data_IF_746971136631
#
_entry.id   IF_746971136631
#
_cell.length_a   1.000
_cell.length_b   1.000
_cell.length_c   1.000
_cell.angle_alpha   90.00
_cell.angle_beta   90.00
_cell.angle_gamma   90.00
#
_symmetry.space_group_name_H-M   'P 1'
#
loop_
_entity.id
_entity.type
_entity.pdbx_description
1 polymer ?
#
# COMPACT_ATOMS: atom_id res chain seq x y z
N UNK A 1 -14.22 2.82 -9.74
CA UNK A 1 -15.48 3.83 -10.13
C UNK A 1 -16.30 3.10 -8.80
N UNK A 2 -17.26 3.71 -8.16
CA UNK A 2 -17.92 3.61 -6.60
C UNK A 2 -18.75 2.18 -7.16
N UNK A 3 -19.63 2.74 -8.06
CA UNK A 3 -21.03 1.81 -8.40
C UNK A 3 -21.99 1.80 -7.85
N UNK A 4 -22.44 0.50 -7.27
CA UNK A 4 -24.04 0.78 -6.32
C UNK A 4 -23.95 0.95 -4.86
N UNK A 5 -22.28 0.49 -4.29
CA UNK A 5 -21.86 0.93 -3.03
C UNK A 5 -22.59 2.45 -2.85
N UNK A 6 -22.60 2.19 -1.39
CA UNK A 6 -22.52 3.83 -0.46
C UNK A 6 -21.17 4.27 -0.64
N UNK A 7 -20.46 3.49 -0.74
CA UNK A 7 -18.56 4.35 -0.32
C UNK A 7 -18.14 3.60 -1.10
N UNK A 8 -16.83 4.03 -1.79
CA UNK A 8 -16.02 3.92 -2.22
C UNK A 8 -15.01 3.56 -1.48
N UNK A 9 -14.30 2.37 -1.26
CA UNK A 9 -13.09 1.81 -0.17
C UNK A 9 -12.26 0.99 -1.23
N UNK A 10 -11.80 0.61 -2.54
CA UNK A 10 -10.79 0.13 -3.49
C UNK A 10 -10.23 1.75 -3.18
N UNK A 11 -8.44 1.18 -2.96
CA UNK A 11 -7.25 2.04 -3.82
C UNK A 11 -6.42 1.03 -4.58
N UNK A 12 -5.90 2.01 -5.58
CA UNK A 12 -5.01 1.69 -6.22
C UNK A 12 -3.55 2.47 -6.31
N UNK A 13 -2.35 1.06 -5.93
CA UNK A 13 -1.02 1.69 -6.56
C UNK A 13 -0.49 2.42 -7.88
N UNK A 14 -0.07 3.10 -8.38
CA UNK A 14 0.34 3.11 -9.89
C UNK A 14 1.65 4.18 -9.43
N UNK A 15 2.37 3.40 -9.65
CA UNK A 15 4.45 3.76 -10.05
C UNK A 15 4.68 3.17 -11.08
N UNK A 16 4.96 3.99 -11.70
CA UNK A 16 5.43 4.47 -13.92
C UNK A 16 7.09 4.17 -13.68
N UNK A 17 7.52 4.85 -12.41
CA UNK A 17 8.85 5.22 -12.08
C UNK A 17 9.64 4.21 -10.80
N UNK A 18 8.63 3.21 -10.56
CA UNK A 18 9.42 2.62 -9.86
C UNK A 18 11.00 2.48 -10.01
N UNK A 19 11.56 1.93 -10.87
CA UNK A 19 12.69 1.81 -11.05
C UNK A 19 12.94 1.73 -12.72
N UNK A 20 14.30 2.09 -13.07
CA UNK A 20 14.42 1.90 -14.70
C UNK A 20 13.93 0.59 -15.33
N UNK A 21 12.83 0.45 -16.21
CA UNK A 21 12.33 -0.18 -16.70
C UNK A 21 11.74 -1.11 -16.21
N UNK A 22 11.28 -0.81 -14.53
CA UNK A 22 10.19 -1.40 -13.75
C UNK A 22 9.25 -0.47 -13.58
N UNK A 23 8.22 -1.28 -13.51
CA UNK A 23 6.62 -0.60 -12.98
C UNK A 23 5.68 -0.97 -12.11
N UNK A 24 5.40 -0.80 -11.27
CA UNK A 24 4.57 -1.42 -10.31
C UNK A 24 3.11 -0.61 -10.04
N UNK A 25 2.21 -1.77 -10.22
CA UNK A 25 0.78 -1.37 -10.25
C UNK A 25 0.03 -2.68 -8.89
N UNK A 26 -0.71 -1.86 -8.22
CA UNK A 26 -1.49 -2.95 -7.37
C UNK A 26 -3.23 -2.28 -7.15
N UNK A 27 -4.17 -3.22 -6.86
CA UNK A 27 -5.19 -2.60 -6.13
C UNK A 27 -5.65 -3.28 -4.74
N UNK A 28 -6.24 -2.75 -4.32
CA UNK A 28 -6.44 -2.55 -2.79
C UNK A 28 -8.01 -2.90 -2.70
N UNK A 29 -8.46 -3.87 -2.22
CA UNK A 29 -9.91 -3.62 -1.86
C UNK A 29 -10.46 -3.49 -0.13
N UNK A 30 -10.88 -2.49 -0.20
CA UNK A 30 -10.79 -2.30 1.13
C UNK A 30 -12.46 -2.51 2.06
N UNK A 31 -12.46 -3.07 3.17
CA UNK A 31 -13.80 -3.44 4.13
C UNK A 31 -14.01 -2.96 4.98
N UNK A 32 -15.19 -2.39 5.82
CA UNK A 32 -15.26 -1.81 6.85
C UNK A 32 -14.40 -0.71 7.20
N UNK A 33 -14.22 0.19 6.15
CA UNK A 33 -13.66 1.71 5.57
C UNK A 33 -12.36 1.59 4.98
N UNK A 34 -12.47 2.90 4.31
CA UNK A 34 -11.02 2.80 3.03
C UNK A 34 -9.91 3.08 3.46
N UNK A 35 -9.71 3.38 5.05
CA UNK A 35 -8.46 3.75 5.09
C UNK A 35 -7.25 2.89 5.59
N UNK A 36 -7.35 1.90 5.40
CA UNK A 36 -6.27 0.53 5.11
C UNK A 36 -6.15 -0.03 3.71
N UNK A 37 -7.13 0.31 2.79
CA UNK A 37 -6.70 0.23 1.39
C UNK A 37 -5.87 1.74 0.85
N UNK A 38 -6.57 2.67 1.19
CA UNK A 38 -5.41 4.01 0.75
C UNK A 38 -4.10 3.76 1.56
N UNK A 39 -4.05 3.57 3.03
CA UNK A 39 -2.88 3.43 3.81
C UNK A 39 -1.58 2.35 2.79
N UNK A 40 -2.51 1.25 2.83
CA UNK A 40 -1.58 0.03 1.91
C UNK A 40 -0.83 0.28 0.33
N UNK A 41 -2.21 1.40 0.26
CA UNK A 41 -1.39 1.58 -1.65
C UNK A 41 -0.41 2.58 -1.55
N UNK A 42 -0.24 3.44 -0.46
CA UNK A 42 0.62 4.50 -0.48
C UNK A 42 1.94 3.81 0.18
N UNK A 43 1.91 2.46 1.31
CA UNK A 43 3.35 2.39 1.87
C UNK A 43 3.87 0.97 1.72
N UNK A 44 3.15 0.48 0.55
CA UNK A 44 3.56 -0.63 -0.30
C UNK A 44 5.03 -0.57 -1.32
N UNK A 45 5.17 0.63 -1.66
CA UNK A 45 6.66 1.12 -1.91
C UNK A 45 7.78 0.89 -1.23
N UNK A 46 7.53 1.71 -0.48
CA UNK A 46 8.46 2.25 0.51
C UNK A 46 8.59 0.67 1.30
N UNK A 47 7.84 0.35 1.70
CA UNK A 47 7.65 -1.39 2.94
C UNK A 47 8.52 -2.48 2.12
N UNK A 48 8.06 -2.61 0.68
CA UNK A 48 8.62 -3.64 -0.49
C UNK A 48 10.19 -2.65 -0.62
N UNK A 49 10.58 -1.81 -0.49
CA UNK A 49 12.24 -1.55 -0.55
C UNK A 49 13.05 -1.53 0.56
N UNK A 50 12.82 -1.75 1.33
CA UNK A 50 12.71 -1.69 2.90
C UNK A 50 12.93 -3.25 3.43
N UNK A 51 12.33 -3.90 2.57
CA UNK A 51 11.97 -5.22 3.06
C UNK A 51 13.30 -6.53 2.51
N UNK A 52 14.23 -6.13 1.57
CA UNK A 52 15.63 -6.69 1.29
C UNK A 52 16.24 -6.26 2.32
N UNK A 53 17.39 -7.14 2.49
CA UNK A 53 18.38 -7.43 3.26
C UNK A 53 19.27 -6.06 3.57
N UNK A 54 19.58 -5.59 4.41
CA UNK A 54 20.68 -4.21 4.39
C UNK A 54 21.74 -4.26 3.53
N UNK A 55 22.39 -5.71 3.04
CA UNK A 55 23.66 -5.69 2.64
C UNK A 55 23.37 -6.24 1.07
N UNK A 56 21.86 -6.59 0.93
CA UNK A 56 21.58 -7.23 -0.21
C UNK A 56 20.36 -6.30 -1.24
N UNK A 57 20.22 -5.34 -0.43
CA UNK A 57 19.73 -4.53 -0.83
C UNK A 57 19.80 -4.05 -2.09
N UNK A 58 18.55 -4.22 -3.16
CA UNK A 58 19.16 -3.97 -4.72
C UNK A 58 18.57 -2.16 -4.80
N UNK A 59 18.02 -1.86 -3.82
CA UNK A 59 17.40 -0.14 -3.80
C UNK A 59 18.20 1.17 -3.55
N UNK A 60 19.42 0.61 -2.67
CA UNK A 60 19.86 1.06 -1.35
C UNK A 60 21.16 2.10 -2.28
N UNK A 61 21.33 1.92 -3.47
CA UNK A 61 22.41 2.74 -4.63
C UNK A 61 21.70 3.62 -5.63
N UNK A 62 22.58 4.39 -6.16
CA UNK A 62 22.06 5.45 -6.94
C UNK A 62 21.14 4.87 -8.30
N UNK A 63 21.31 3.56 -8.16
CA UNK A 63 20.93 2.81 -9.18
C UNK A 63 20.40 1.83 -8.89
N UNK A 64 19.92 0.73 -9.05
CA UNK A 64 19.30 -0.55 -9.21
C UNK A 64 20.30 -2.01 -9.19
N UNK A 65 20.96 -2.43 -9.21
CA UNK A 65 21.60 -3.72 -8.82
C UNK A 65 20.61 -4.99 -9.36
N UNK A 66 20.94 -5.47 -10.39
CA UNK A 66 19.99 -6.04 -11.08
C UNK A 66 20.56 -7.61 -10.65
N UNK A 67 21.89 -7.74 -10.60
CA UNK A 67 22.60 -8.85 -9.86
C UNK A 67 21.48 -9.44 -8.44
N UNK A 68 21.18 -8.67 -7.81
CA UNK A 68 20.59 -8.94 -6.03
C UNK A 68 19.04 -8.48 -6.48
N UNK A 69 18.27 -8.82 -7.77
CA UNK A 69 17.10 -8.70 -8.03
C UNK A 69 16.70 -9.89 -8.53
N UNK A 70 16.90 -11.14 -7.80
CA UNK A 70 16.54 -12.07 -8.11
C UNK A 70 15.37 -12.76 -7.85
N UNK A 71 14.61 -13.51 -8.36
CA UNK A 71 13.06 -13.90 -8.02
C UNK A 71 12.63 -14.65 -6.59
N UNK A 72 13.44 -15.06 -5.92
CA UNK A 72 13.38 -15.73 -4.30
C UNK A 72 13.47 -14.43 -3.49
N UNK A 73 14.33 -13.73 -3.64
CA UNK A 73 14.61 -12.18 -2.78
C UNK A 73 13.32 -11.28 -2.92
N UNK A 74 12.91 -11.14 -4.54
CA UNK A 74 12.00 -10.58 -4.56
C UNK A 74 10.36 -11.36 -3.68
N UNK A 75 9.90 -12.18 -4.47
CA UNK A 75 9.19 -13.02 -3.52
C UNK A 75 9.10 -12.71 -2.19
N UNK A 76 10.39 -13.24 -1.17
CA UNK A 76 10.76 -12.55 0.05
C UNK A 76 10.37 -11.47 0.10
N UNK A 77 10.85 -10.55 -0.25
CA UNK A 77 10.57 -9.00 0.22
C UNK A 77 9.21 -8.76 -0.07
N UNK A 78 8.44 -9.06 -0.94
CA UNK A 78 7.34 -8.99 -1.02
C UNK A 78 5.92 -9.71 -0.17
N UNK A 79 6.52 -10.86 0.76
CA UNK A 79 6.22 -11.77 1.52
C UNK A 79 6.08 -10.42 3.18
N UNK A 80 7.27 -10.31 3.53
CA UNK A 80 7.85 -9.46 4.39
C UNK A 80 7.49 -7.87 4.17
N UNK A 81 6.93 -7.13 2.89
CA UNK A 81 6.24 -6.07 2.91
C UNK A 81 5.22 -5.78 3.38
N UNK A 82 4.24 -7.03 3.01
CA UNK A 82 3.02 -7.35 3.26
C UNK A 82 2.70 -7.60 5.22
N UNK A 83 3.87 -8.38 5.59
CA UNK A 83 3.68 -8.68 6.92
C UNK A 83 4.65 -7.07 7.48
N UNK A 84 4.99 -6.86 6.96
CA UNK A 84 5.72 -5.57 7.46
C UNK A 84 4.60 -4.21 7.52
N UNK A 85 3.65 -3.98 6.73
CA UNK A 85 2.86 -2.56 6.70
C UNK A 85 1.99 -3.40 7.69
N UNK A 86 1.12 -5.03 7.48
CA UNK A 86 0.49 -5.43 8.89
C UNK A 86 0.60 -5.11 10.37
N UNK A 87 2.25 -5.10 10.59
CA UNK A 87 2.50 -4.99 11.75
C UNK A 87 2.59 -3.48 11.89
N UNK A 88 2.70 -2.18 10.94
CA UNK A 88 3.00 -0.86 11.19
C UNK A 88 1.16 -0.85 11.20
N UNK A 89 0.13 -1.29 11.08
CA UNK A 89 -0.90 -1.00 11.58
C UNK A 89 -1.45 -0.71 12.83
N UNK A 90 -0.53 -1.81 13.31
CA UNK A 90 -0.90 -2.22 15.18
C UNK A 90 -0.74 -0.86 15.69
N UNK A 91 0.46 -0.16 15.14
CA UNK A 91 1.17 1.10 15.81
C UNK A 91 0.15 2.00 16.22
N UNK A 92 0.70 2.83 17.35
CA UNK A 92 -0.15 4.24 17.57
C UNK A 92 0.10 5.00 16.69
N UNK A 93 1.14 5.45 15.95
CA UNK A 93 0.94 6.19 14.34
C UNK A 93 0.68 6.00 13.87
N UNK A 94 0.22 4.86 12.35
CA UNK A 94 -0.43 4.18 11.87
C UNK A 94 -2.02 4.14 12.51
N UNK A 95 -2.27 4.03 13.25
CA UNK A 95 -3.93 4.30 13.99
C UNK A 95 -4.39 5.95 13.80
N UNK A 96 -3.66 6.96 14.17
CA UNK A 96 -3.81 7.76 13.97
C UNK A 96 -3.96 8.56 12.97
N UNK A 97 -3.22 8.15 11.70
CA UNK A 97 -3.17 8.46 10.29
C UNK A 97 -4.26 7.94 10.05
N UNK A 98 -4.86 6.76 10.34
CA UNK A 98 -5.63 6.05 9.86
C UNK A 98 -6.76 6.33 9.93
N UNK A 99 -7.21 7.20 11.41
CA UNK A 99 -8.32 7.81 12.13
C UNK A 99 -8.13 9.41 11.44
N UNK A 100 -7.11 9.95 10.57
CA UNK A 100 -7.25 11.35 9.73
C UNK A 100 -7.63 10.80 8.76
N UNK A 101 -7.34 9.87 7.96
CA UNK A 101 -7.49 9.24 6.87
C UNK A 101 -9.47 9.55 6.64
N UNK A 102 -9.94 8.43 7.66
CA UNK A 102 -11.37 8.24 8.08
C UNK A 102 -11.91 10.04 8.20
N UNK A 103 -11.62 10.93 9.27
CA UNK A 103 -12.21 12.31 9.16
C UNK A 103 -11.91 13.15 7.84
N UNK A 104 -10.67 12.97 7.28
CA UNK A 104 -10.54 13.76 5.62
C UNK A 104 -11.69 13.54 4.85
N UNK A 105 -12.43 11.86 4.89
CA UNK A 105 -13.27 11.01 3.85
C UNK A 105 -14.38 10.52 4.27
N UNK A 106 -15.30 11.08 5.21
CA UNK A 106 -16.67 10.43 5.66
C UNK A 106 -17.19 9.62 4.84
N UNK A 107 -17.58 8.58 5.25
CA UNK A 107 -18.52 7.62 4.27
C UNK A 107 -20.15 8.46 3.88
N UNK A 108 -20.02 8.46 2.91
CA UNK A 108 -21.47 8.85 1.87
C UNK A 108 -23.13 8.29 2.66
N UNK A 109 -23.81 9.48 3.12
CA UNK A 109 -24.75 8.76 3.45
C UNK A 109 -25.86 8.06 2.10
N UNK A 110 -26.27 6.87 2.87
CA UNK A 110 -27.67 6.11 1.65
C UNK A 110 -28.06 7.43 1.11
N UNK A 111 -28.31 7.57 0.32
CA UNK A 111 -29.77 8.87 0.10
C UNK A 111 -30.98 7.99 -0.27
N UNK A 112 -31.00 6.89 -0.21
CA UNK A 112 -32.35 5.99 -0.48
C UNK A 112 -32.67 5.61 1.19
N UNK A 113 -31.87 5.97 2.14
CA UNK A 113 -32.42 5.85 3.79
C UNK A 113 -32.65 6.73 4.17
N UNK A 114 -32.85 7.89 3.83
CA UNK A 114 -33.23 9.61 4.29
C UNK A 114 -34.48 9.72 3.53
N UNK A 115 -35.44 8.69 3.37
CA UNK A 115 -36.49 9.39 3.29
C UNK A 115 -37.79 8.94 4.29
#
# INVERSE_FOLDING_TARGET
MQGWRTNMEDAHLLELDFEPGMHLFGVFDGHGGKEVAMYAARELIQTFKDSFPSKANPFKGSTVDEDLLDPDSVEQALINSFIGIDKKLSTKQVKKELMEIRNNNPEGKNPFLEL
#
